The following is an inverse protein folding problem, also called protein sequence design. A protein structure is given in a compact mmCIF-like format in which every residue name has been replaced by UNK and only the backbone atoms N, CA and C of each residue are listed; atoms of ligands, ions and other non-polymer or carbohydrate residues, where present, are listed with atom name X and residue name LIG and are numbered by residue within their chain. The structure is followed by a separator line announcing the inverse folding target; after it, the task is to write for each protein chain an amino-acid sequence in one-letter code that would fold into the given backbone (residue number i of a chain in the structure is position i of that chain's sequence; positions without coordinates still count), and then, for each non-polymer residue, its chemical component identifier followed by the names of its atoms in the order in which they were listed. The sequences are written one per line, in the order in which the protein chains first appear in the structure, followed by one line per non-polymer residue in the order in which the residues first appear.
data_IF_852235726090
#
_entry.id   IF_852235726090
#
_cell.length_a   1.000
_cell.length_b   1.000
_cell.length_c   1.000
_cell.angle_alpha   90.00
_cell.angle_beta   90.00
_cell.angle_gamma   90.00
#
_symmetry.space_group_name_H-M   'P 1'
#
loop_
_entity.id
_entity.type
_entity.pdbx_description
1 polymer ?
#
# COMPACT_ATOMS: atom_id res chain seq x y z
N UNK A 1 -1.59 -13.03 14.78
CA UNK A 1 -0.83 -12.70 13.71
C UNK A 1 -1.04 -11.82 12.45
N UNK A 2 -0.18 -10.69 12.96
CA UNK A 2 -0.81 -9.24 12.15
C UNK A 2 -0.27 -9.57 10.49
N UNK A 3 -1.89 -9.75 9.87
CA UNK A 3 -1.86 -10.00 8.54
C UNK A 3 -1.78 -9.05 7.56
N UNK A 4 -0.53 -8.35 7.74
CA UNK A 4 0.18 -6.97 6.74
C UNK A 4 1.88 -8.00 6.14
N UNK A 5 1.03 -8.63 5.27
CA UNK A 5 2.33 -9.33 4.59
C UNK A 5 2.78 -8.32 3.43
N UNK A 6 4.38 -7.99 3.91
CA UNK A 6 4.86 -7.29 2.89
C UNK A 6 5.40 -8.65 2.11
N UNK A 7 4.62 -9.07 0.86
CA UNK A 7 5.43 -9.43 0.08
C UNK A 7 5.93 -9.18 -0.84
N UNK A 8 6.85 -9.87 -1.81
CA UNK A 8 8.34 -9.24 -2.80
C UNK A 8 7.54 -8.03 -3.32
N UNK A 9 8.87 -6.80 -3.12
CA UNK A 9 8.50 -5.64 -3.92
C UNK A 9 8.74 -5.99 -5.05
N UNK A 10 6.96 -5.57 -5.75
CA UNK A 10 7.33 -5.60 -7.45
C UNK A 10 8.11 -4.40 -7.60
N UNK A 11 8.89 -4.39 -9.06
CA UNK A 11 9.68 -3.50 -9.18
C UNK A 11 9.09 -2.67 -10.95
N UNK A 12 9.38 -1.65 -10.69
CA UNK A 12 8.40 -1.60 -12.36
C UNK A 12 10.13 -0.85 -12.74
N UNK A 13 10.10 -0.74 -14.48
CA UNK A 13 11.20 0.14 -14.50
C UNK A 13 11.49 1.44 -13.92
N UNK A 14 10.38 2.19 -13.47
CA UNK A 14 10.84 3.04 -12.98
C UNK A 14 10.89 3.52 -11.26
N UNK A 15 10.01 2.16 -10.93
CA UNK A 15 9.79 2.19 -9.17
C UNK A 15 10.10 0.93 -8.47
N UNK A 16 10.46 1.25 -7.35
CA UNK A 16 9.98 -0.15 -6.17
C UNK A 16 8.88 0.32 -5.16
N UNK A 17 7.93 -0.78 -5.23
CA UNK A 17 6.56 -0.26 -4.19
C UNK A 17 7.05 -1.23 -3.59
N UNK A 18 6.52 -1.09 -2.21
CA UNK A 18 6.12 -1.81 -1.25
C UNK A 18 4.92 -2.12 -1.39
N UNK A 19 4.39 -3.31 -1.54
CA UNK A 19 3.01 -4.17 -1.27
C UNK A 19 2.72 -4.29 -0.01
N UNK A 20 0.92 -3.90 0.30
CA UNK A 20 0.03 -4.11 1.11
C UNK A 20 -0.75 -4.76 0.71
N UNK A 21 -0.97 -5.91 1.17
CA UNK A 21 -2.32 -6.78 0.67
C UNK A 21 -3.32 -6.75 2.01
N UNK A 22 -4.27 -6.22 1.64
CA UNK A 22 -5.64 -5.88 2.68
C UNK A 22 -6.70 -7.15 2.50
N UNK A 23 -7.01 -7.57 3.53
CA UNK A 23 -7.82 -8.92 3.43
C UNK A 23 -9.23 -8.49 3.38
N UNK A 24 -9.88 -8.42 2.18
CA UNK A 24 -11.20 -7.89 2.15
C UNK A 24 -12.10 -8.40 3.35
N UNK A 25 -12.07 -9.07 4.20
CA UNK A 25 -13.06 -10.25 4.99
C UNK A 25 -12.96 -8.82 6.24
N UNK A 26 -14.23 -8.80 6.70
CA UNK A 26 -14.89 -7.68 7.99
C UNK A 26 -14.15 -7.72 9.06
N UNK A 27 -13.72 -9.26 9.34
CA UNK A 27 -12.99 -9.50 10.63
C UNK A 27 -10.99 -8.57 10.77
N UNK A 28 -10.87 -8.23 9.46
CA UNK A 28 -9.81 -7.43 9.15
C UNK A 28 -9.65 -5.92 9.03
N UNK A 29 -10.79 -5.97 9.22
CA UNK A 29 -10.84 -4.13 9.37
C UNK A 29 -10.08 -3.20 10.10
N UNK A 30 -9.51 -3.61 11.16
CA UNK A 30 -8.06 -3.06 11.64
C UNK A 30 -6.92 -3.01 11.51
N UNK A 31 -6.45 -4.17 10.76
CA UNK A 31 -5.53 -4.59 10.11
C UNK A 31 -5.30 -3.65 8.51
N UNK A 32 -6.82 -3.26 8.05
CA UNK A 32 -6.20 -2.48 6.78
C UNK A 32 -6.43 -1.44 7.31
N UNK A 33 -7.32 -0.86 8.18
CA UNK A 33 -7.02 0.63 8.73
C UNK A 33 -5.35 1.12 8.79
N UNK A 34 -4.75 0.02 9.70
CA UNK A 34 -3.56 0.10 9.92
C UNK A 34 -2.87 0.10 8.56
N UNK A 35 -2.54 -0.58 7.35
CA UNK A 35 -2.02 -0.83 6.15
C UNK A 35 -2.19 0.24 5.66
N UNK A 36 -3.53 0.57 5.25
CA UNK A 36 -4.61 2.26 4.40
C UNK A 36 -3.74 2.91 4.89
N UNK A 37 -3.34 3.41 6.03
CA UNK A 37 -2.75 4.63 6.33
C UNK A 37 -1.16 5.23 5.98
N UNK A 38 -0.77 3.50 5.37
CA UNK A 38 0.87 4.02 5.47
C UNK A 38 1.16 4.26 3.49
N UNK A 39 -0.40 3.85 2.91
CA UNK A 39 -0.08 4.03 1.41
C UNK A 39 -0.14 5.42 0.70
N UNK A 40 0.71 5.80 -0.34
CA UNK A 40 0.61 6.77 -0.59
C UNK A 40 -0.37 6.61 -2.26
N UNK A 41 -0.86 5.41 -2.68
CA UNK A 41 -2.22 4.78 -3.13
C UNK A 41 -2.52 3.63 -3.34
N UNK A 42 -3.45 2.96 -3.93
CA UNK A 42 -4.39 1.64 -3.55
C UNK A 42 -4.68 1.49 -4.93
N UNK A 43 -4.82 0.00 -5.07
CA UNK A 43 -5.28 -0.54 -6.09
C UNK A 43 -6.26 -1.50 -6.03
N UNK A 44 -7.45 -0.30 -6.19
CA UNK A 44 -8.59 -1.46 -6.12
C UNK A 44 -9.18 -2.38 -7.07
N UNK A 45 -9.36 -3.72 -6.54
CA UNK A 45 -9.61 -5.01 -7.76
C UNK A 45 -11.04 -5.01 -7.43
N UNK A 46 -11.46 -5.14 -8.57
CA UNK A 46 -12.98 -5.89 -8.66
C UNK A 46 -13.48 -6.75 -9.46
N UNK A 47 -13.95 -7.79 -9.37
CA UNK A 47 -14.46 -9.00 -10.10
C UNK A 47 -15.30 -8.50 -10.89
N UNK A 48 -15.14 -8.44 -12.46
CA UNK A 48 -15.83 -7.95 -13.74
C UNK A 48 -17.39 -9.26 -13.59
N UNK A 49 -17.60 -10.38 -13.14
CA UNK A 49 -18.09 -10.85 -13.30
C UNK A 49 -19.44 -10.42 -11.81
N UNK A 50 -19.09 -9.98 -10.77
CA UNK A 50 -19.71 -9.85 -9.65
C UNK A 50 -19.96 -8.50 -9.48
N UNK A 51 -19.22 -7.10 -10.52
CA UNK A 51 -18.93 -5.85 -9.80
C UNK A 51 -18.60 -5.74 -8.43
N UNK A 52 -19.44 -4.21 -8.22
CA UNK A 52 -18.42 -3.54 -6.49
C UNK A 52 -19.87 -4.48 -5.57
N UNK A 53 -19.19 -5.05 -4.63
CA UNK A 53 -20.01 -6.16 -3.59
C UNK A 53 -19.84 -5.06 -2.60
N UNK A 54 -20.76 -5.31 -1.68
CA UNK A 54 -20.78 -4.36 -0.02
C UNK A 54 -19.45 -4.49 0.00
N UNK A 55 -18.76 -5.70 0.57
CA UNK A 55 -17.46 -5.34 0.75
C UNK A 55 -16.19 -4.42 0.09
N UNK A 56 -16.60 -4.46 -1.12
CA UNK A 56 -15.70 -3.03 -2.04
C UNK A 56 -16.17 -1.60 -1.58
N UNK A 57 -17.44 -1.64 -1.12
CA UNK A 57 -18.33 -0.24 -0.41
C UNK A 57 -17.18 0.21 0.81
N UNK A 58 -17.41 -0.69 1.62
CA UNK A 58 -17.00 -0.98 2.83
C UNK A 58 -14.94 -0.48 2.37
N UNK A 59 -14.49 -1.30 1.52
CA UNK A 59 -12.94 -0.48 1.65
C UNK A 59 -13.04 0.61 0.78
N UNK A 60 -13.73 1.10 -0.04
CA UNK A 60 -13.54 2.37 -0.62
C UNK A 60 -13.93 3.85 0.15
N UNK A 61 -15.11 3.06 1.42
CA UNK A 61 -14.83 4.57 2.67
C UNK A 61 -14.23 3.98 3.54
N UNK A 62 -13.35 2.95 3.81
CA UNK A 62 -12.22 2.90 4.74
C UNK A 62 -11.09 3.08 4.24
N UNK A 63 -10.43 3.10 2.73
CA UNK A 63 -9.58 4.10 2.01
C UNK A 63 -9.86 5.99 2.22
N UNK A 64 -11.24 5.90 1.60
CA UNK A 64 -11.05 7.27 2.01
C UNK A 64 -10.89 8.20 3.40
N UNK A 65 -11.09 7.43 4.20
CA UNK A 65 -11.04 7.79 5.73
C UNK A 65 -9.52 7.89 6.38
N UNK A 66 -8.94 6.56 5.83
CA UNK A 66 -7.58 6.89 5.98
C UNK A 66 -6.88 7.57 5.30
N UNK A 67 -7.76 8.76 4.55
CA UNK A 67 -6.83 9.44 3.89
C UNK A 67 -6.13 8.92 2.72
N UNK A 68 -6.36 7.69 2.14
CA UNK A 68 -5.47 7.35 0.95
C UNK A 68 -5.69 8.19 -0.28
N UNK A 69 -4.92 9.01 -1.29
CA UNK A 69 -5.08 9.70 -1.52
C UNK A 69 -5.11 9.24 -3.17
N UNK A 70 -4.66 8.18 -3.80
CA UNK A 70 -4.85 7.71 -4.99
C UNK A 70 -5.50 6.61 -5.03
N UNK A 71 -6.20 5.88 -5.99
CA UNK A 71 -7.14 5.15 -6.65
C UNK A 71 -6.96 4.58 -7.94
N UNK A 72 -6.33 3.60 -8.18
CA UNK A 72 -6.05 2.43 -9.68
C UNK A 72 -7.30 1.51 -9.26
N UNK A 73 -8.22 0.93 -10.50
CA UNK A 73 -9.26 0.13 -10.57
C UNK A 73 -8.18 -1.01 -11.34
N UNK A 74 -8.30 -2.33 -10.68
CA UNK A 74 -8.38 -3.25 -11.83
C UNK A 74 -9.40 -4.06 -11.62
N UNK A 75 -10.35 -3.91 -12.84
CA UNK A 75 -11.26 -5.04 -13.02
C UNK A 75 -11.03 -6.47 -14.02
N UNK A 76 -10.90 -6.99 -12.26
CA UNK A 76 -10.30 -8.80 -12.84
C UNK A 76 -11.37 -9.76 -13.06
N UNK A 77 -11.04 -10.85 -13.51
CA UNK A 77 -11.73 -12.00 -14.24
C UNK A 77 -12.50 -11.63 -15.47
N UNK A 78 -11.78 -10.58 -16.15
CA UNK A 78 -12.56 -10.53 -17.85
C UNK A 78 -12.78 -11.02 -18.56
N UNK A 79 -11.71 -12.48 -18.42
CA UNK A 79 -11.83 -13.38 -19.31
C UNK A 79 -12.90 -14.42 -18.71
N UNK A 80 -13.56 -14.25 -17.92
CA UNK A 80 -15.03 -15.10 -17.77
C UNK A 80 -15.63 -14.50 -17.87
N UNK A 81 -16.19 -13.51 -18.58
CA UNK A 81 -17.54 -12.63 -18.85
C UNK A 81 -17.75 -12.67 -20.83
N UNK A 82 -18.85 -13.40 -20.69
CA UNK A 82 -18.79 -13.39 -22.60
C UNK A 82 -19.23 -11.90 -22.97
N UNK A 83 -20.23 -11.16 -22.29
CA UNK A 83 -20.33 -9.41 -22.86
C UNK A 83 -19.43 -8.47 -22.38
N UNK A 84 -18.85 -7.91 -23.70
CA UNK A 84 -18.26 -7.15 -23.13
C UNK A 84 -18.78 -5.58 -22.36
N UNK A 85 -20.19 -5.58 -23.09
CA UNK A 85 -21.47 -4.58 -22.23
C UNK A 85 -21.47 -4.90 -20.96
N UNK A 86 -20.83 -6.24 -20.48
CA UNK A 86 -21.28 -5.83 -19.16
C UNK A 86 -20.06 -4.85 -18.30
N UNK A 87 -19.27 -5.67 -18.75
CA UNK A 87 -17.64 -4.93 -18.12
C UNK A 87 -17.89 -3.92 -17.86
N UNK A 88 -18.36 -2.88 -19.51
CA UNK A 88 -18.49 -1.50 -19.60
C UNK A 88 -19.69 -1.04 -18.15
N UNK A 89 -20.69 -2.17 -18.05
CA UNK A 89 -21.58 -1.19 -16.86
C UNK A 89 -21.18 -1.27 -15.53
N UNK A 90 -20.13 -2.37 -15.40
CA UNK A 90 -18.94 -2.99 -13.92
C UNK A 90 -18.63 -1.63 -13.70
N UNK A 91 -17.36 -0.97 -14.72
CA UNK A 91 -16.64 0.09 -14.82
C UNK A 91 -17.49 0.97 -14.51
N UNK A 92 -18.60 1.45 -14.94
CA UNK A 92 -19.31 2.70 -14.88
C UNK A 92 -19.84 2.59 -13.45
N UNK A 93 -20.45 1.08 -12.77
CA UNK A 93 -20.45 1.48 -10.92
C UNK A 93 -19.82 1.57 -10.15
N UNK A 94 -18.23 1.30 -10.48
CA UNK A 94 -17.22 0.94 -10.17
C UNK A 94 -17.32 2.76 -9.93
N UNK A 95 -16.81 3.76 -11.13
CA UNK A 95 -16.95 4.76 -11.14
C UNK A 95 -17.74 5.90 -10.40
N UNK A 96 -18.80 5.83 -10.47
CA UNK A 96 -20.13 6.23 -9.69
C UNK A 96 -19.81 5.96 -8.15
N UNK A 97 -19.15 4.36 -7.59
CA UNK A 97 -18.99 4.38 -6.44
C UNK A 97 -17.71 5.29 -5.89
N UNK A 98 -16.59 5.30 -6.52
CA UNK A 98 -15.69 6.04 -6.17
C UNK A 98 -15.78 7.54 -5.64
N UNK A 99 -16.93 8.24 -7.09
CA UNK A 99 -17.34 9.27 -7.03
C UNK A 99 -18.04 9.68 -6.00
N UNK A 100 -19.17 8.88 -5.75
CA UNK A 100 -19.89 9.13 -4.21
C UNK A 100 -18.67 8.72 -2.73
N UNK A 101 -17.82 7.70 -3.06
CA UNK A 101 -16.90 8.96 -1.64
C UNK A 101 -15.98 9.78 -1.86
N UNK A 102 -15.90 10.13 -2.88
CA UNK A 102 -15.06 11.50 -3.09
C UNK A 102 -13.72 11.28 -3.78
N UNK A 103 -13.36 10.26 -4.43
CA UNK A 103 -12.43 10.12 -5.18
C UNK A 103 -12.71 10.63 -6.84
N UNK A 104 -11.82 11.04 -7.90
CA UNK A 104 -12.20 11.54 -8.93
C UNK A 104 -12.94 10.68 -9.67
N UNK A 105 -13.72 10.02 -10.07
CA UNK A 105 -14.33 8.48 -10.22
C UNK A 105 -14.07 8.58 -11.99
N UNK A 106 -14.50 9.73 -12.51
CA UNK A 106 -14.07 9.88 -14.03
C UNK A 106 -12.99 9.99 -14.46
N UNK A 107 -11.92 10.40 -13.57
CA UNK A 107 -10.56 10.94 -14.23
C UNK A 107 -9.63 9.31 -13.72
N UNK A 108 -10.04 8.74 -12.91
CA UNK A 108 -8.85 7.60 -12.62
C UNK A 108 -8.81 6.62 -13.42
N UNK A 109 -7.59 5.93 -13.21
CA UNK A 109 -7.56 5.01 -14.28
C UNK A 109 -7.97 3.69 -13.74
N UNK A 110 -9.02 3.10 -14.94
CA UNK A 110 -9.15 1.52 -14.84
C UNK A 110 -8.96 0.69 -15.89
N UNK A 111 -7.86 -0.70 -15.32
CA UNK A 111 -7.45 -1.52 -16.23
C UNK A 111 -7.85 -2.63 -16.19
N UNK A 112 -8.49 -3.45 -17.16
CA UNK A 112 -9.22 -4.66 -17.68
C UNK A 112 -8.49 -5.59 -17.87
N UNK A 113 -8.63 -6.68 -17.05
CA UNK A 113 -7.74 -7.92 -17.05
C UNK A 113 -8.15 -9.03 -16.83
N UNK A 114 -7.16 -10.42 -16.45
CA UNK A 114 -7.01 -11.52 -16.06
C UNK A 114 -5.96 -11.69 -15.01
N UNK A 115 -6.34 -11.85 -13.82
CA UNK A 115 -4.76 -11.62 -13.10
C UNK A 115 -4.62 -13.46 -13.62
N UNK A 116 -5.78 -14.41 -13.29
CA UNK A 116 -5.58 -15.86 -13.55
C UNK A 116 -5.03 -16.12 -15.11
N UNK A 117 -5.29 -15.63 -16.12
CA UNK A 117 -5.07 -15.62 -17.36
C UNK A 117 -3.17 -14.90 -17.19
N UNK A 118 -3.33 -14.05 -16.66
CA UNK A 118 -1.88 -13.96 -16.77
C UNK A 118 -0.61 -14.47 -15.80
N UNK A 119 -1.60 -15.18 -14.60
CA UNK A 119 -0.39 -16.07 -14.34
C UNK A 119 -0.41 -17.34 -15.12
N UNK A 120 -0.87 -17.76 -15.95
CA UNK A 120 -0.95 -18.70 -16.73
C UNK A 120 -0.20 -18.92 -18.02
N UNK A 121 0.44 -17.65 -17.78
CA UNK A 121 1.04 -17.34 -19.11
C UNK A 121 0.67 -16.68 -20.55
N UNK A 122 -0.67 -16.19 -20.33
CA UNK A 122 -1.36 -15.80 -21.65
C UNK A 122 -1.28 -14.15 -21.94
N UNK A 123 -0.09 -14.25 -22.80
CA UNK A 123 0.27 -12.86 -23.56
C UNK A 123 -0.26 -11.45 -23.48
N UNK A 124 -1.66 -11.81 -23.82
CA UNK A 124 -2.88 -10.24 -23.84
C UNK A 124 -3.15 -10.12 -22.12
N UNK A 125 -3.25 -11.26 -21.34
CA UNK A 125 -3.06 -10.53 -19.99
C UNK A 125 -2.26 -10.52 -19.20
N UNK A 126 -0.78 -11.00 -19.76
CA UNK A 126 0.32 -10.42 -19.23
C UNK A 126 0.79 -8.78 -19.49
N UNK A 127 0.65 -8.41 -20.52
CA UNK A 127 0.45 -7.17 -21.02
C UNK A 127 -0.88 -6.01 -20.20
N UNK A 128 -2.14 -6.51 -19.57
CA UNK A 128 -2.68 -6.17 -19.13
C UNK A 128 -2.04 -5.43 -17.16
N UNK A 129 -1.27 -6.67 -16.95
CA UNK A 129 -0.55 -6.48 -15.40
C UNK A 129 0.81 -5.57 -15.66
N UNK A 130 1.12 -4.99 -16.98
CA UNK A 130 1.85 -3.95 -17.18
C UNK A 130 1.19 -3.29 -17.79
N UNK A 131 0.28 -2.63 -18.24
CA UNK A 131 -0.93 -1.92 -18.34
C UNK A 131 -1.03 -0.94 -16.47
N UNK A 132 -1.53 -1.92 -16.43
CA UNK A 132 -2.02 -1.86 -14.81
C UNK A 132 -0.60 -1.39 -13.97
N UNK A 133 0.81 -1.32 -14.40
CA UNK A 133 1.41 -1.08 -13.37
C UNK A 133 2.11 0.23 -14.21
N UNK A 134 2.29 0.48 -15.34
CA UNK A 134 1.79 1.59 -16.28
C UNK A 134 1.34 2.74 -15.68
N UNK A 135 -0.03 2.54 -15.40
CA UNK A 135 -0.68 3.03 -15.03
C UNK A 135 -0.67 3.69 -13.06
N UNK A 136 -0.37 2.67 -12.72
CA UNK A 136 0.24 2.84 -11.19
C UNK A 136 1.60 4.09 -11.45
N UNK A 137 2.31 4.25 -12.28
CA UNK A 137 3.63 5.04 -12.36
C UNK A 137 2.98 6.31 -12.79
N UNK A 138 2.01 6.34 -13.69
CA UNK A 138 1.73 7.54 -14.18
C UNK A 138 0.81 8.18 -13.53
N UNK A 139 -0.39 7.95 -12.77
CA UNK A 139 -1.14 8.26 -11.99
C UNK A 139 -0.73 8.56 -10.27
N UNK A 140 -0.18 7.48 -9.24
CA UNK A 140 0.34 7.71 -8.35
C UNK A 140 1.88 8.52 -8.16
N UNK A 141 1.74 9.74 -7.48
CA UNK A 141 2.93 10.44 -7.99
C UNK A 141 4.00 10.01 -6.71
N UNK A 142 5.53 10.05 -6.99
CA UNK A 142 6.38 9.88 -6.30
C UNK A 142 6.29 10.74 -5.14
N UNK A 143 5.58 10.18 -3.82
CA UNK A 143 5.39 11.05 -2.56
C UNK A 143 6.73 12.26 -2.18
N UNK A 144 6.18 12.95 -1.63
CA UNK A 144 6.97 14.26 -1.24
C UNK A 144 7.77 13.39 -0.23
N UNK A 145 9.32 13.42 -0.35
CA UNK A 145 10.43 13.05 1.04
C UNK A 145 10.73 14.45 2.05
N UNK A 146 10.10 14.18 3.13
CA UNK A 146 10.29 15.42 4.25
C UNK A 146 11.83 15.05 4.74
N UNK A 147 12.45 15.38 4.38
CA UNK A 147 14.40 14.61 4.56
C UNK A 147 14.83 15.62 5.21
N UNK A 148 14.04 17.10 4.94
CA UNK A 148 15.26 17.48 5.88
C UNK A 148 14.37 18.11 7.35
N UNK A 149 13.25 17.52 7.68
CA UNK A 149 12.64 17.43 9.26
C UNK A 149 13.11 16.36 9.98
N UNK A 150 13.70 16.67 11.12
CA UNK A 150 13.47 15.94 12.18
C UNK A 150 12.93 15.14 12.22
N UNK A 151 13.68 13.86 12.54
CA UNK A 151 13.05 12.41 12.58
C UNK A 151 11.69 12.49 13.07
N UNK A 152 11.13 11.40 12.62
CA UNK A 152 9.50 10.80 12.94
C UNK A 152 9.34 9.42 12.09
N UNK A 153 9.40 8.86 13.61
CA UNK A 153 8.90 7.41 13.02
C UNK A 153 7.71 7.25 14.15
N UNK A 154 6.79 6.91 13.85
CA UNK A 154 5.39 6.30 14.71
C UNK A 154 5.61 4.47 14.76
N UNK A 155 5.84 4.07 15.77
CA UNK A 155 6.16 2.63 16.64
C UNK A 155 4.89 1.95 16.36
N UNK A 156 5.04 0.90 15.02
CA UNK A 156 3.93 -0.12 15.11
C UNK A 156 3.77 -1.37 16.12
N UNK A 157 5.16 -1.94 15.90
CA UNK A 157 5.23 -3.14 16.84
C UNK A 157 6.72 -3.01 17.64
N UNK A 158 7.19 -3.94 18.68
CA UNK A 158 8.00 -3.81 19.73
C UNK A 158 8.75 -5.10 19.70
N UNK A 159 10.17 -5.48 19.16
CA UNK A 159 10.62 -6.77 19.48
C UNK A 159 11.98 -6.74 20.39
N UNK A 160 11.90 -7.54 21.49
CA UNK A 160 13.59 -7.92 21.76
C UNK A 160 14.17 -9.08 21.51
N UNK A 161 15.04 -9.00 20.54
CA UNK A 161 16.34 -9.89 20.16
C UNK A 161 17.51 -10.01 20.90
N UNK A 162 17.58 -11.39 21.31
CA UNK A 162 18.42 -11.50 22.35
C UNK A 162 20.24 -11.18 21.56
N UNK A 163 20.82 -10.54 22.51
CA UNK A 163 22.29 -9.75 21.27
C UNK A 163 22.65 -9.30 21.03
N UNK A 164 20.67 -8.18 20.59
CA UNK A 164 20.90 -6.81 19.74
C UNK A 164 19.68 -6.03 20.44
N UNK A 165 18.85 -6.26 21.47
CA UNK A 165 18.47 -5.42 22.48
C UNK A 165 17.39 -5.30 22.31
N UNK A 166 16.42 -3.97 22.03
CA UNK A 166 15.25 -3.50 22.01
C UNK A 166 15.08 -3.25 20.44
N UNK A 167 14.19 -3.95 19.52
CA UNK A 167 13.57 -3.42 18.25
C UNK A 167 12.53 -3.07 18.11
N UNK A 168 12.27 -1.77 17.53
CA UNK A 168 11.18 -1.00 17.03
C UNK A 168 11.02 -0.84 15.64
N UNK A 169 9.91 -1.10 15.43
CA UNK A 169 9.26 -1.19 13.72
C UNK A 169 8.85 -0.11 13.55
N UNK A 170 8.32 0.59 12.37
CA UNK A 170 7.66 1.65 12.31
C UNK A 170 7.80 2.05 10.26
N UNK A 171 7.16 2.93 9.66
CA UNK A 171 7.44 3.68 8.45
C UNK A 171 8.28 5.15 9.46
N UNK A 172 9.64 5.82 8.41
CA UNK A 172 9.79 7.17 8.98
C UNK A 172 8.70 8.04 8.16
N UNK A 173 8.42 8.56 9.02
CA UNK A 173 7.61 9.58 8.09
C UNK A 173 8.49 11.14 7.74
N UNK A 174 9.12 11.11 7.95
CA UNK A 174 9.78 12.38 8.27
C UNK A 174 11.31 12.22 8.42
N UNK A 175 12.58 13.00 8.22
CA UNK A 175 13.59 13.20 8.23
C UNK A 175 14.78 11.99 7.99
N UNK A 176 15.54 11.59 8.63
CA UNK A 176 16.76 10.56 8.43
C UNK A 176 16.96 9.94 9.80
N UNK A 177 17.51 8.92 10.01
CA UNK A 177 17.73 8.30 11.26
C UNK A 177 18.99 7.40 10.47
N UNK A 178 20.25 7.92 11.53
CA UNK A 178 21.49 7.39 11.14
C UNK A 178 22.10 6.64 12.33
N UNK A 179 22.32 5.08 12.38
CA UNK A 179 23.03 4.92 13.37
C UNK A 179 24.16 5.12 14.33
N UNK A 180 24.21 5.25 15.38
CA UNK A 180 24.88 6.05 16.14
C UNK A 180 24.00 7.43 16.93
N UNK A 181 23.12 7.84 16.15
CA UNK A 181 22.29 8.85 16.12
C UNK A 181 21.55 8.83 17.67
N UNK A 182 21.57 9.95 18.78
CA UNK A 182 20.89 10.14 19.37
C UNK A 182 19.02 10.14 19.33
N UNK A 183 18.43 9.44 19.27
CA UNK A 183 16.86 9.57 19.53
C UNK A 183 16.04 9.51 20.41
N UNK A 184 14.91 10.46 20.66
CA UNK A 184 13.79 10.58 21.54
C UNK A 184 12.89 9.49 21.48
N UNK A 185 12.11 8.62 22.28
CA UNK A 185 11.46 8.29 22.34
C UNK A 185 10.10 8.60 23.01
N UNK A 186 9.33 9.28 22.38
CA UNK A 186 8.07 10.23 23.11
C UNK A 186 6.67 9.33 23.07
N UNK A 187 6.17 9.29 24.50
CA UNK A 187 4.99 8.64 24.13
C UNK A 187 4.03 9.00 25.83
N UNK A 188 3.32 7.93 25.83
CA UNK A 188 2.68 8.61 27.32
C UNK A 188 3.35 8.74 28.69
N UNK A 189 4.24 8.47 28.34
CA UNK A 189 5.53 8.18 30.01
C UNK A 189 6.46 9.21 29.26
N UNK A 190 7.56 9.74 30.15
CA UNK A 190 8.27 10.02 30.15
C UNK A 190 9.31 10.17 28.91
N UNK A 191 9.04 11.49 28.36
CA UNK A 191 10.41 10.92 27.18
C UNK A 191 11.86 10.82 27.66
N UNK A 192 12.34 9.55 26.73
CA UNK A 192 13.62 9.04 26.89
C UNK A 192 14.96 9.01 25.75
N UNK A 193 15.87 9.43 26.39
CA UNK A 193 16.67 9.48 25.13
C UNK A 193 17.52 8.07 24.79
N UNK A 194 17.64 7.23 23.61
CA UNK A 194 18.23 6.34 23.35
C UNK A 194 19.60 6.55 22.04
N UNK A 195 19.80 5.65 21.68
CA UNK A 195 20.96 5.23 20.68
C UNK A 195 20.96 4.68 20.03
N UNK A 196 20.54 5.10 18.11
CA UNK A 196 20.12 4.10 17.64
C UNK A 196 21.49 3.15 17.03
N UNK A 197 21.47 1.87 17.45
CA UNK A 197 22.58 0.76 17.19
C UNK A 197 22.93 0.09 16.44
N UNK A 198 21.53 0.57 15.42
CA UNK A 198 21.16 -0.27 14.00
C UNK A 198 19.97 -0.04 13.46
N UNK A 199 20.45 0.39 11.87
CA UNK A 199 19.37 0.29 11.03
C UNK A 199 19.10 -1.09 9.85
N UNK A 200 17.79 -1.75 9.66
CA UNK A 200 17.52 -2.82 9.18
C UNK A 200 16.17 -2.18 7.97
N UNK A 201 16.17 -2.20 6.94
CA UNK A 201 15.36 -2.39 6.15
C UNK A 201 15.31 -4.10 5.00
N UNK A 202 14.45 -4.82 5.52
CA UNK A 202 14.50 -6.09 4.36
C UNK A 202 15.14 -6.84 4.68
N UNK A 203 15.38 -7.05 6.09
CA UNK A 203 16.71 -7.51 6.13
C UNK A 203 17.98 -7.54 5.71
N UNK A 204 18.17 -6.05 5.69
CA UNK A 204 19.42 -5.84 5.33
C UNK A 204 19.54 -4.67 6.21
N UNK A 205 20.75 -4.91 6.56
CA UNK A 205 21.51 -3.16 7.60
C UNK A 205 21.93 -2.43 6.42
N UNK A 206 21.75 -0.90 7.13
CA UNK A 206 21.89 0.05 6.40
C UNK A 206 22.89 0.94 7.43
N UNK A 207 23.41 1.86 7.02
CA UNK A 207 24.17 2.83 7.51
C UNK A 207 23.02 4.49 8.53
N UNK A 208 21.74 4.45 7.60
CA UNK A 208 20.69 5.27 7.38
C UNK A 208 19.42 4.53 7.16
N UNK A 209 18.55 5.39 7.79
CA UNK A 209 16.96 5.12 7.37
C UNK A 209 16.34 6.48 7.13
N UNK A 210 15.71 6.18 5.83
CA UNK A 210 15.08 7.57 5.27
C UNK A 210 13.48 7.28 4.90
N UNK A 211 13.12 7.73 4.65
CA UNK A 211 11.24 7.67 4.40
C UNK A 211 11.19 6.83 4.06
N UNK A 212 10.30 5.80 4.56
CA UNK A 212 9.80 4.64 4.22
C UNK A 212 10.01 3.40 5.53
N UNK A 213 9.47 2.49 5.00
CA UNK A 213 9.29 1.40 6.33
C UNK A 213 10.83 0.75 6.62
N UNK A 214 11.37 1.23 7.97
CA UNK A 214 12.38 0.63 8.62
C UNK A 214 11.95 0.03 9.81
N UNK A 215 13.39 -0.64 10.35
CA UNK A 215 13.48 -1.09 11.48
C UNK A 215 14.44 -0.77 12.27
N UNK A 216 14.29 0.00 13.18
CA UNK A 216 15.32 0.66 14.19
C UNK A 216 15.52 -0.33 15.57
#
# INVERSE_FOLDING_TARGET
MTGVQTCALPISAKRHYAHVDCPGHADYIKNMITGAAQMDGAILVVAATDGPMPQTKEHVLLARQVGVPYVVVFLNKCDAVEDPELIDLVEMEVRELLTKYGFPGDDLPVVRGSALGALNGEAQWEAKIDELMEAVDKYVPLPARDIDKPFLMPIEDIFSIQGRGTVVTGRIEKGICKVGEEMEIVGFRDTRKTVVTGVEMFKKLLDQGEIGRAHV
#
